data_IF_114746781940
#
_entry.id   IF_114746781940
#
_cell.length_a   1.000
_cell.length_b   1.000
_cell.length_c   1.000
_cell.angle_alpha   90.00
_cell.angle_beta   90.00
_cell.angle_gamma   90.00
#
_symmetry.space_group_name_H-M   'P 1'
#
loop_
_entity.id
_entity.type
_entity.pdbx_description
1 polymer ?
#
# COMPACT_ATOMS: atom_id res chain seq x y z
N UNK A 1 -19.92 1.16 19.58
CA UNK A 1 -20.20 0.82 18.14
C UNK A 1 -18.95 0.72 17.28
N UNK A 2 -18.80 -0.02 16.26
CA UNK A 2 -17.22 -0.60 15.52
C UNK A 2 -17.82 0.38 14.14
N UNK A 3 -17.18 1.44 14.13
CA UNK A 3 -17.33 2.55 12.88
C UNK A 3 -15.92 1.73 12.05
N UNK A 4 -16.61 1.64 10.78
CA UNK A 4 -15.57 1.21 9.76
C UNK A 4 -15.77 2.03 7.86
N UNK A 5 -14.64 2.18 7.93
CA UNK A 5 -14.51 3.61 7.05
C UNK A 5 -14.35 2.43 5.39
N UNK A 6 -14.75 2.93 4.51
CA UNK A 6 -14.05 2.03 3.04
C UNK A 6 -13.80 3.01 2.25
N UNK A 7 -12.32 3.04 1.66
CA UNK A 7 -11.92 4.18 1.07
C UNK A 7 -12.16 4.05 -0.49
N UNK A 8 -12.27 4.72 -1.20
CA UNK A 8 -12.61 5.18 -2.87
C UNK A 8 -11.32 6.03 -2.96
N UNK A 9 -10.27 5.57 -3.52
CA UNK A 9 -9.44 6.02 -3.96
C UNK A 9 -9.07 5.58 -5.41
N UNK A 10 -8.66 6.99 -5.96
CA UNK A 10 -8.55 7.24 -7.66
C UNK A 10 -7.13 6.73 -7.08
N UNK A 11 -6.55 5.07 -7.51
CA UNK A 11 -5.01 4.76 -7.89
C UNK A 11 -4.54 5.23 -9.00
N UNK A 12 -3.03 5.89 -9.08
CA UNK A 12 -2.72 6.23 -10.08
C UNK A 12 -1.46 5.32 -10.13
N UNK A 13 -1.45 4.28 -11.17
CA UNK A 13 -0.12 3.38 -11.74
C UNK A 13 1.10 4.00 -11.37
N UNK A 14 1.59 3.25 -10.99
CA UNK A 14 3.43 3.74 -10.96
C UNK A 14 3.65 5.20 -10.06
N UNK A 15 3.03 5.72 -9.39
CA UNK A 15 3.13 6.50 -8.08
C UNK A 15 2.54 6.20 -6.94
N UNK A 16 3.56 5.48 -6.36
CA UNK A 16 3.18 5.09 -4.34
C UNK A 16 3.46 6.12 -3.95
N UNK A 17 4.65 7.24 -4.01
CA UNK A 17 4.13 8.37 -3.26
C UNK A 17 2.86 9.04 -3.27
N UNK A 18 2.31 9.54 -4.40
CA UNK A 18 1.49 9.83 -4.66
C UNK A 18 -0.08 9.36 -3.64
N UNK A 19 0.29 8.17 -4.05
CA UNK A 19 -0.81 7.08 -3.94
C UNK A 19 -1.01 7.22 -2.15
N UNK A 20 0.49 6.98 -1.40
CA UNK A 20 0.37 7.08 -0.31
C UNK A 20 0.20 8.44 0.41
N UNK A 21 0.59 9.58 -0.39
CA UNK A 21 0.02 10.78 0.70
C UNK A 21 -1.42 10.60 0.64
N UNK A 22 -2.43 10.40 -0.69
CA UNK A 22 -4.02 10.77 -0.70
C UNK A 22 -4.22 9.52 0.75
N UNK A 23 -3.87 8.35 0.64
CA UNK A 23 -4.31 7.68 1.69
C UNK A 23 -3.70 7.88 2.87
N UNK A 24 -3.06 8.54 3.25
CA UNK A 24 -2.81 9.19 4.75
C UNK A 24 -3.39 10.41 4.69
N UNK A 25 -3.57 11.33 3.94
CA UNK A 25 -5.11 12.58 4.15
C UNK A 25 -6.30 11.76 4.89
N UNK A 26 -7.04 10.81 3.83
CA UNK A 26 -7.86 9.79 3.98
C UNK A 26 -7.93 8.87 5.43
N UNK A 27 -6.50 8.43 6.04
CA UNK A 27 -6.79 8.11 7.31
C UNK A 27 -6.84 8.93 8.26
N UNK A 28 -6.46 10.14 8.38
CA UNK A 28 -6.15 11.24 9.03
C UNK A 28 -8.09 12.19 9.25
N UNK A 29 -8.34 11.76 7.83
CA UNK A 29 -10.11 11.89 7.72
C UNK A 29 -10.62 11.41 8.71
N UNK A 30 -10.73 10.05 8.61
CA UNK A 30 -11.05 8.94 9.14
C UNK A 30 -11.18 8.75 10.47
N UNK A 31 -9.31 8.93 11.12
CA UNK A 31 -9.42 9.13 12.22
C UNK A 31 -10.41 10.47 13.23
N UNK A 32 -10.19 11.43 12.43
CA UNK A 32 -10.96 12.79 12.86
C UNK A 32 -12.34 12.42 13.41
N UNK A 33 -13.09 11.43 12.28
CA UNK A 33 -14.59 10.85 12.45
C UNK A 33 -14.86 9.82 13.32
N UNK A 34 -13.97 9.65 13.73
CA UNK A 34 -14.16 9.04 15.27
C UNK A 34 -13.88 7.43 14.43
N UNK A 35 -13.68 6.97 13.46
CA UNK A 35 -13.90 5.63 12.68
C UNK A 35 -12.59 4.66 13.52
N UNK A 36 -12.74 3.27 13.33
CA UNK A 36 -11.86 1.92 14.42
C UNK A 36 -11.13 1.67 13.16
N UNK A 37 -11.92 1.49 12.09
CA UNK A 37 -10.83 0.66 10.62
C UNK A 37 -10.94 1.23 9.54
N UNK A 38 -9.78 1.59 8.78
CA UNK A 38 -10.25 1.88 7.30
C UNK A 38 -9.67 1.04 6.55
N UNK A 39 -10.28 0.62 5.65
CA UNK A 39 -10.09 -0.12 4.44
C UNK A 39 -9.73 0.37 2.58
N UNK A 40 -8.77 0.31 2.43
CA UNK A 40 -8.36 0.43 0.93
C UNK A 40 -8.58 -0.60 -0.08
N UNK A 41 -7.97 -0.29 -1.82
CA UNK A 41 -8.90 -1.04 -2.44
C UNK A 41 -7.06 -2.34 -2.11
N UNK A 42 -7.23 -2.83 -3.21
CA UNK A 42 -6.18 -3.52 -3.72
C UNK A 42 -5.04 -3.14 -4.42
N UNK A 43 -3.45 -3.29 -4.45
CA UNK A 43 -2.93 -2.81 -4.80
C UNK A 43 -2.79 -1.24 -4.38
N UNK A 44 -3.18 -0.84 -3.27
CA UNK A 44 -3.60 0.40 -3.50
C UNK A 44 -2.62 1.62 -3.38
N UNK A 45 -1.06 1.17 -2.60
CA UNK A 45 0.17 1.62 -2.95
C UNK A 45 0.88 1.86 -4.28
N UNK A 46 1.10 0.51 -4.86
CA UNK A 46 2.01 0.88 -6.27
C UNK A 46 0.87 0.69 -7.32
N UNK A 47 -0.85 0.59 -7.42
CA UNK A 47 -1.60 1.06 -8.49
C UNK A 47 -1.21 -0.94 -9.30
N UNK A 48 -1.96 -0.72 -9.91
CA UNK A 48 -1.71 -2.36 -11.44
C UNK A 48 -0.85 -1.64 -12.32
N UNK A 49 0.19 -2.23 -12.37
CA UNK A 49 0.92 -1.88 -13.43
C UNK A 49 1.38 -3.05 -14.32
N UNK A 50 1.76 -3.11 -15.79
CA UNK A 50 2.04 -3.80 -16.76
C UNK A 50 3.34 -3.73 -17.13
N UNK A 51 4.22 -4.47 -17.75
CA UNK A 51 4.93 -4.82 -18.10
C UNK A 51 6.60 -4.50 -16.97
N UNK A 52 8.03 -3.87 -17.31
CA UNK A 52 8.79 -4.46 -16.61
C UNK A 52 9.01 -3.32 -15.50
N UNK A 53 8.09 -2.52 -15.08
CA UNK A 53 8.00 -1.80 -14.07
C UNK A 53 8.42 -2.18 -12.88
N UNK A 54 7.86 -3.18 -12.42
CA UNK A 54 7.78 -4.45 -11.60
C UNK A 54 9.35 -5.11 -11.40
N UNK A 55 10.06 -4.85 -12.16
CA UNK A 55 11.05 -5.51 -12.06
C UNK A 55 12.31 -4.05 -11.85
N UNK A 56 12.16 -2.98 -11.74
CA UNK A 56 12.56 -2.07 -10.75
C UNK A 56 12.68 -2.02 -9.23
N UNK A 57 14.14 -2.08 -9.21
CA UNK A 57 14.81 -2.18 -7.88
C UNK A 57 14.14 -1.15 -6.81
N UNK A 58 14.40 0.06 -7.52
CA UNK A 58 13.70 1.56 -6.91
C UNK A 58 12.10 1.53 -6.99
N UNK A 59 11.70 0.86 -7.99
CA UNK A 59 10.06 0.89 -7.35
C UNK A 59 9.71 0.23 -6.36
N UNK A 60 10.03 -0.82 -6.29
CA UNK A 60 9.92 -1.84 -5.51
C UNK A 60 10.49 -1.42 -4.00
N UNK A 61 11.35 -0.57 -3.68
CA UNK A 61 11.85 -0.41 -2.53
C UNK A 61 11.34 0.79 -2.15
N UNK A 62 10.43 2.12 -3.23
CA UNK A 62 9.40 2.84 -2.78
C UNK A 62 8.36 2.64 -2.30
N UNK A 63 7.46 1.53 -3.06
CA UNK A 63 6.25 1.02 -2.16
C UNK A 63 6.50 0.15 -0.96
N UNK A 64 7.57 -0.49 -0.71
CA UNK A 64 7.64 -1.01 0.83
C UNK A 64 8.26 0.18 2.10
N UNK A 65 8.63 1.41 0.97
CA UNK A 65 8.86 2.49 2.25
C UNK A 65 7.86 3.03 2.45
N UNK A 66 6.86 3.30 1.33
CA UNK A 66 5.50 3.96 1.30
C UNK A 66 4.68 3.11 2.34
N UNK A 67 4.36 1.72 2.56
CA UNK A 67 3.91 0.85 2.77
C UNK A 67 4.00 1.26 4.19
N UNK A 68 5.40 1.19 4.77
CA UNK A 68 5.83 1.56 6.37
C UNK A 68 5.08 3.21 6.39
N UNK A 69 4.59 4.04 5.46
CA UNK A 69 4.46 4.92 6.21
C UNK A 69 3.17 4.55 6.68
N UNK A 70 2.57 3.88 6.36
CA UNK A 70 0.92 3.57 6.12
C UNK A 70 0.99 2.86 7.20
N UNK A 71 1.82 1.85 8.13
CA UNK A 71 1.76 1.02 9.26
C UNK A 71 2.29 2.13 10.30
N UNK A 72 2.99 3.35 10.07
CA UNK A 72 3.27 3.77 11.09
C UNK A 72 1.80 4.36 11.58
N UNK A 73 1.57 5.09 10.66
CA UNK A 73 0.34 5.70 10.69
C UNK A 73 -1.34 4.79 11.13
N UNK A 74 -0.88 3.66 11.26
CA UNK A 74 -1.97 2.62 11.86
C UNK A 74 -1.96 2.80 13.86
N UNK A 75 -1.48 3.58 14.54
CA UNK A 75 -1.49 3.49 15.86
C UNK A 75 -2.47 3.66 16.48
N UNK A 76 -3.45 4.50 15.68
CA UNK A 76 -4.62 5.38 16.64
C UNK A 76 -6.31 4.75 15.68
N UNK A 77 -5.89 4.11 14.61
CA UNK A 77 -6.84 3.21 13.73
C UNK A 77 -6.36 2.12 12.89
N UNK A 78 -7.20 0.91 13.09
CA UNK A 78 -6.62 -0.13 12.07
C UNK A 78 -7.17 -0.21 10.15
N UNK A 79 -5.95 -0.45 9.58
CA UNK A 79 -5.63 0.09 8.42
C UNK A 79 -5.84 -1.12 7.43
N UNK A 80 -6.37 -1.34 6.47
CA UNK A 80 -5.97 -2.90 5.51
C UNK A 80 -5.72 -2.31 4.42
N UNK A 81 -4.73 -2.45 3.55
CA UNK A 81 -4.35 -2.09 2.79
C UNK A 81 -3.52 -2.80 1.46
N UNK A 82 -3.42 -2.71 0.11
CA UNK A 82 -2.88 -3.29 -1.06
C UNK A 82 -1.89 -2.58 -1.27
N UNK A 83 -0.69 -4.14 -1.10
CA UNK A 83 0.21 -3.25 -1.20
C UNK A 83 1.47 -4.77 -2.80
N UNK A 84 2.46 -4.28 -2.86
CA UNK A 84 3.62 -5.46 -3.55
C UNK A 84 4.34 -5.91 -1.95
N UNK A 85 4.48 -7.12 -1.87
CA UNK A 85 5.32 -7.73 -0.61
C UNK A 85 6.52 -8.34 -1.84
N UNK A 86 7.81 -7.85 -1.11
CA UNK A 86 8.85 -8.47 -2.17
C UNK A 86 9.70 -9.34 -0.92
N UNK A 87 10.18 -10.56 -1.67
CA UNK A 87 11.44 -11.62 -0.70
C UNK A 87 12.39 -11.05 -1.50
N UNK A 88 13.12 -10.46 -0.82
CA UNK A 88 14.29 -10.20 -1.34
C UNK A 88 15.56 -11.00 -1.08
N UNK A 89 15.42 -12.30 -0.38
CA UNK A 89 16.33 -13.50 -0.21
C UNK A 89 15.74 -14.32 -1.44
N UNK A 90 14.52 -14.64 -1.78
CA UNK A 90 14.64 -15.53 -2.62
C UNK A 90 14.77 -15.07 -4.40
N UNK A 91 14.78 -15.83 -4.92
CA UNK A 91 14.65 -15.23 -6.77
C UNK A 91 14.53 -16.64 -7.69
N UNK A 92 13.71 -15.98 -8.86
CA UNK A 92 12.98 -16.48 -8.97
C UNK A 92 14.36 -17.59 -10.41
N UNK A 93 13.36 -18.13 -10.98
CA UNK A 93 14.64 -19.04 -11.84
C UNK A 93 15.42 -17.78 -12.67
N UNK A 94 14.89 -17.00 -13.41
CA UNK A 94 15.52 -16.05 -14.13
C UNK A 94 16.47 -15.06 -13.20
N UNK A 95 17.09 -14.97 -11.41
CA UNK A 95 17.49 -14.26 -11.09
C UNK A 95 16.60 -12.97 -10.25
N UNK A 96 15.40 -12.54 -10.83
CA UNK A 96 14.56 -11.74 -10.15
C UNK A 96 13.91 -12.03 -8.73
N UNK A 97 13.76 -10.92 -8.07
CA UNK A 97 13.19 -11.01 -6.61
C UNK A 97 12.21 -11.42 -6.72
N UNK A 98 11.62 -12.36 -5.97
CA UNK A 98 10.05 -13.14 -5.97
C UNK A 98 9.14 -11.49 -5.39
N UNK A 99 7.77 -11.36 -6.01
CA UNK A 99 7.02 -10.39 -5.60
C UNK A 99 5.75 -10.86 -5.28
N UNK A 100 5.14 -10.36 -4.07
CA UNK A 100 3.84 -10.80 -3.65
C UNK A 100 2.56 -9.86 -4.03
N UNK A 101 1.35 -10.12 -4.90
CA UNK A 101 0.04 -9.20 -4.59
C UNK A 101 -0.39 -9.11 -2.95
N UNK A 102 -0.27 -8.23 -2.31
CA UNK A 102 -0.36 -8.67 -0.37
C UNK A 102 -1.31 -7.86 -0.16
N UNK A 103 -2.33 -8.36 0.65
CA UNK A 103 -2.57 -7.08 2.13
C UNK A 103 -2.44 -7.14 2.92
N UNK A 104 -2.13 -6.17 3.31
CA UNK A 104 -1.34 -5.90 4.77
C UNK A 104 -2.39 -5.32 5.60
N UNK A 105 -2.06 -5.50 7.19
CA UNK A 105 -2.95 -5.09 8.42
C UNK A 105 -2.19 -4.69 9.12
#
# INVERSE_FOLDING_TARGET
MLKIVTAQLKVQPGHPSENTENMLTMIAQAKAQGADLIIFPEMAVPGYLLGDTWEQYAFLKDCEECGQDIIEASQDIAIIFGNVAVDWEKKNYDGRVRKYNALFT
#
